data_IF_514032771193
#
_entry.id   IF_514032771193
#
_cell.length_a   1.000
_cell.length_b   1.000
_cell.length_c   1.000
_cell.angle_alpha   90.00
_cell.angle_beta   90.00
_cell.angle_gamma   90.00
#
_symmetry.space_group_name_H-M   'P 1'
#
loop_
_entity.id
_entity.type
_entity.pdbx_description
1 polymer ?
#
# COMPACT_ATOMS: atom_id res chain seq x y z
N UNK A 1 -8.00 1.45 -47.50
CA UNK A 1 -7.40 0.34 -46.51
C UNK A 1 -8.49 1.13 -45.93
N UNK A 2 -9.36 -0.08 -44.88
CA UNK A 2 -10.43 0.59 -43.80
C UNK A 2 -9.62 0.96 -42.60
N UNK A 3 -10.17 2.37 -42.12
CA UNK A 3 -9.42 2.59 -41.25
C UNK A 3 -9.86 2.14 -39.25
N UNK A 4 -8.60 1.65 -38.65
CA UNK A 4 -9.52 1.34 -37.44
C UNK A 4 -9.88 2.46 -36.43
N UNK A 5 -10.60 2.48 -36.18
CA UNK A 5 -10.94 3.15 -34.38
C UNK A 5 -11.27 2.87 -33.40
N UNK A 6 -10.61 3.62 -32.58
CA UNK A 6 -10.52 3.78 -31.10
C UNK A 6 -11.32 3.06 -30.21
N UNK A 7 -12.65 2.73 -30.92
CA UNK A 7 -13.86 2.41 -30.30
C UNK A 7 -14.04 2.33 -28.11
N UNK A 8 -14.36 1.36 -27.41
CA UNK A 8 -14.67 1.33 -26.70
C UNK A 8 -13.34 0.88 -25.86
N UNK A 9 -12.40 0.48 -26.23
CA UNK A 9 -11.29 0.36 -25.39
C UNK A 9 -10.42 1.02 -24.67
N UNK A 10 -10.63 2.67 -25.27
CA UNK A 10 -10.37 3.44 -24.36
C UNK A 10 -11.06 3.85 -23.22
N UNK A 11 -12.24 3.61 -22.97
CA UNK A 11 -13.48 3.55 -21.95
C UNK A 11 -13.58 2.76 -20.74
N UNK A 12 -12.92 1.74 -21.57
CA UNK A 12 -12.18 0.35 -20.58
C UNK A 12 -11.30 0.49 -20.00
N UNK A 13 -10.13 0.98 -20.49
CA UNK A 13 -9.06 1.55 -19.98
C UNK A 13 -8.97 2.18 -18.83
N UNK A 14 -10.24 4.07 -18.78
CA UNK A 14 -10.23 4.40 -17.95
C UNK A 14 -11.16 4.10 -16.87
N UNK A 15 -12.23 3.08 -17.11
CA UNK A 15 -12.78 2.22 -16.48
C UNK A 15 -12.16 1.64 -15.21
N UNK A 16 -11.12 0.83 -15.79
CA UNK A 16 -9.92 0.29 -14.39
C UNK A 16 -9.20 0.85 -14.07
N UNK A 17 -8.96 2.04 -14.23
CA UNK A 17 -8.21 3.10 -13.30
C UNK A 17 -9.18 3.49 -12.46
N UNK A 18 -10.56 3.83 -12.77
CA UNK A 18 -11.32 4.47 -11.86
C UNK A 18 -12.04 3.17 -10.97
N UNK A 19 -12.28 2.35 -11.26
CA UNK A 19 -12.38 1.19 -10.21
C UNK A 19 -11.03 0.79 -9.00
N UNK A 20 -10.00 1.13 -9.70
CA UNK A 20 -9.00 1.09 -8.40
C UNK A 20 -8.83 2.23 -7.72
N UNK A 21 -9.56 3.38 -8.11
CA UNK A 21 -9.71 4.55 -7.40
C UNK A 21 -10.72 5.44 -6.54
N UNK A 22 -11.80 3.74 -6.26
CA UNK A 22 -12.32 4.03 -5.65
C UNK A 22 -12.44 4.15 -4.04
N UNK A 23 -12.86 5.43 -3.81
CA UNK A 23 -12.78 5.72 -1.98
C UNK A 23 -11.42 6.86 -2.25
N UNK A 24 -10.83 7.12 -3.19
CA UNK A 24 -10.18 8.09 -2.95
C UNK A 24 -10.59 10.12 -2.97
N UNK A 25 -10.29 10.58 -1.91
CA UNK A 25 -11.35 11.82 -1.98
C UNK A 25 -10.83 12.94 -2.77
N UNK A 26 -12.02 13.72 -3.50
CA UNK A 26 -12.13 14.86 -4.02
C UNK A 26 -11.96 14.44 -5.49
N UNK A 27 -10.98 15.24 -6.26
CA UNK A 27 -10.82 14.88 -7.61
C UNK A 27 -10.08 13.81 -8.02
N UNK A 28 -8.75 12.74 -7.06
CA UNK A 28 -8.38 11.61 -6.96
C UNK A 28 -9.79 10.65 -7.51
N UNK A 29 -11.02 10.89 -6.81
CA UNK A 29 -11.58 9.81 -6.98
C UNK A 29 -12.94 9.91 -8.26
N UNK A 30 -12.60 11.23 -9.16
CA UNK A 30 -13.70 11.86 -9.45
C UNK A 30 -12.92 11.99 -11.10
N UNK A 31 -11.61 12.90 -11.54
CA UNK A 31 -10.87 13.20 -12.41
C UNK A 31 -10.04 11.97 -12.86
N UNK A 32 -9.90 11.58 -13.97
CA UNK A 32 -9.35 10.42 -14.38
C UNK A 32 -7.69 10.82 -14.82
N UNK A 33 -7.41 11.86 -15.21
CA UNK A 33 -5.60 12.13 -14.62
C UNK A 33 -4.96 12.15 -13.08
N UNK A 34 -5.69 12.78 -12.41
CA UNK A 34 -5.59 12.80 -11.07
C UNK A 34 -5.93 11.66 -10.36
N UNK A 35 -6.46 10.96 -10.47
CA UNK A 35 -6.68 9.18 -10.49
C UNK A 35 -5.89 8.49 -10.77
N UNK A 36 -5.49 8.51 -11.58
CA UNK A 36 -4.39 7.87 -12.83
C UNK A 36 -2.59 8.19 -11.58
N UNK A 37 -2.75 8.95 -12.07
CA UNK A 37 -1.20 9.35 -10.68
C UNK A 37 -1.17 9.13 -9.24
N UNK A 38 -2.68 9.10 -8.59
CA UNK A 38 -2.74 8.44 -6.84
C UNK A 38 -2.67 7.19 -7.22
N UNK A 39 -3.76 6.53 -7.96
CA UNK A 39 -3.34 4.88 -8.57
C UNK A 39 -1.92 4.08 -8.53
N UNK A 40 -1.42 5.05 -9.59
CA UNK A 40 0.43 4.55 -9.92
C UNK A 40 1.07 4.82 -8.58
N UNK A 41 1.27 5.98 -7.35
CA UNK A 41 1.99 5.76 -6.36
C UNK A 41 1.43 5.38 -5.66
N UNK A 42 0.01 5.07 -5.13
CA UNK A 42 -0.43 3.91 -4.34
C UNK A 42 0.43 3.16 -4.53
N UNK A 43 0.36 2.28 -6.20
CA UNK A 43 0.89 0.95 -5.94
C UNK A 43 1.97 0.85 -5.16
N UNK A 44 3.24 1.77 -6.03
CA UNK A 44 4.49 1.72 -5.67
C UNK A 44 4.51 1.83 -4.03
N UNK A 45 3.67 2.43 -2.97
CA UNK A 45 3.58 2.59 -1.67
C UNK A 45 3.06 0.99 -1.34
N UNK A 46 2.16 1.00 -1.72
CA UNK A 46 2.00 -1.07 -1.39
C UNK A 46 3.10 -1.60 -1.67
N UNK A 47 3.66 -2.01 -2.83
CA UNK A 47 4.70 -2.79 -2.74
C UNK A 47 6.19 -2.77 -1.64
N UNK A 48 6.68 -1.39 -1.26
CA UNK A 48 7.24 -0.94 -0.33
C UNK A 48 6.85 -1.56 1.20
N UNK A 49 5.57 -1.11 1.28
CA UNK A 49 4.91 -1.37 2.67
C UNK A 49 4.83 -2.62 2.63
N UNK A 50 4.89 -3.51 2.17
CA UNK A 50 4.45 -5.47 1.91
C UNK A 50 6.31 -5.73 2.62
N UNK A 51 7.16 -4.57 2.58
CA UNK A 51 8.36 -5.15 3.21
C UNK A 51 8.30 -4.63 4.69
N UNK A 52 8.30 -3.45 4.87
CA UNK A 52 7.82 -2.59 6.02
C UNK A 52 7.23 -3.27 6.87
N UNK A 53 6.15 -3.93 6.34
CA UNK A 53 5.11 -4.81 7.94
C UNK A 53 6.18 -5.89 8.35
N UNK A 54 6.73 -6.24 7.76
CA UNK A 54 7.38 -7.25 8.29
C UNK A 54 8.49 -7.04 9.27
N UNK A 55 9.24 -5.65 9.38
CA UNK A 55 9.88 -4.79 10.41
C UNK A 55 8.88 -4.16 10.98
N UNK A 56 7.86 -3.82 11.14
CA UNK A 56 6.83 -3.31 12.23
C UNK A 56 6.94 -4.36 12.82
N UNK A 57 5.97 -5.59 12.52
CA UNK A 57 5.83 -6.56 13.46
C UNK A 57 6.91 -7.14 14.20
N UNK A 58 7.83 -7.37 13.74
CA UNK A 58 9.10 -7.46 14.53
C UNK A 58 9.58 -6.65 15.32
N UNK A 59 9.23 -5.27 15.29
CA UNK A 59 9.10 -4.15 16.43
C UNK A 59 8.28 -4.35 17.01
N UNK A 60 7.31 -4.60 17.17
CA UNK A 60 6.10 -4.90 17.84
C UNK A 60 6.01 -5.86 18.86
N UNK A 61 7.06 -7.15 18.19
CA UNK A 61 7.10 -8.42 18.87
C UNK A 61 8.35 -8.20 19.48
N UNK A 62 8.83 -7.34 19.38
CA UNK A 62 10.79 -7.02 20.52
C UNK A 62 9.66 -6.55 22.00
N UNK A 63 9.17 -5.04 21.55
CA UNK A 63 8.36 -4.43 22.58
C UNK A 63 7.58 -5.48 23.41
N UNK A 64 6.77 -5.96 22.89
CA UNK A 64 6.22 -7.60 23.98
C UNK A 64 6.95 -8.06 23.94
N UNK A 65 7.96 -8.72 24.24
CA UNK A 65 8.82 -9.70 24.81
C UNK A 65 9.76 -8.33 25.89
N UNK A 66 9.97 -7.43 25.20
CA UNK A 66 10.98 -6.63 26.47
C UNK A 66 9.84 -6.68 27.80
N UNK A 67 8.68 -5.79 27.48
CA UNK A 67 7.87 -5.79 28.34
C UNK A 67 7.28 -7.08 29.53
N UNK A 68 7.38 -8.16 29.05
CA UNK A 68 7.66 -9.63 29.52
C UNK A 68 8.94 -10.05 30.27
N UNK A 69 9.95 -9.88 29.89
CA UNK A 69 11.28 -10.05 30.36
C UNK A 69 11.69 -9.05 31.38
N UNK A 70 11.17 -7.56 31.00
CA UNK A 70 11.01 -6.65 32.41
C UNK A 70 10.32 -7.13 33.69
N UNK A 71 9.31 -7.93 33.43
CA UNK A 71 9.05 -8.49 34.80
C UNK A 71 9.39 -9.78 35.27
N UNK A 72 10.30 -10.00 35.09
CA UNK A 72 11.17 -11.10 35.56
C UNK A 72 12.76 -10.43 35.60
N UNK A 73 12.59 -8.99 35.79
CA UNK A 73 13.88 -8.46 36.29
C UNK A 73 15.42 -8.33 34.51
N UNK A 74 14.91 -8.86 34.08
CA UNK A 74 15.80 -9.00 32.82
C UNK A 74 15.38 -8.19 31.67
N UNK A 75 16.80 -7.42 30.93
CA UNK A 75 16.02 -7.06 29.64
C UNK A 75 16.15 -8.02 28.12
N UNK A 76 15.39 -7.41 27.19
CA UNK A 76 15.06 -8.20 25.70
C UNK A 76 16.65 -8.33 25.59
N UNK A 77 18.14 -7.46 25.35
CA UNK A 77 19.34 -8.08 24.87
C UNK A 77 19.69 -9.29 25.64
N UNK A 78 19.74 -9.50 26.88
CA UNK A 78 20.08 -10.14 27.89
C UNK A 78 19.16 -11.12 27.80
N UNK A 79 17.80 -11.22 27.70
CA UNK A 79 16.81 -12.65 27.24
C UNK A 79 17.73 -13.19 25.92
N UNK A 80 17.69 -12.40 24.91
CA UNK A 80 18.03 -13.37 23.80
C UNK A 80 19.48 -13.72 23.55
N UNK A 81 20.05 -12.67 24.13
CA UNK A 81 21.71 -13.58 23.97
C UNK A 81 22.13 -14.74 24.08
#
# INVERSE_FOLDING_TARGET
MPRAKGGSKSRQRRKKIMKLAKGYTGGRGRLYRSARETVERSLAFAYRDRRVRRRQFRGLWITRINAAAQLSGLSYSQFIK
#
